data_IF_862087744209
#
_entry.id   IF_862087744209
#
_cell.length_a   1.000
_cell.length_b   1.000
_cell.length_c   1.000
_cell.angle_alpha   90.00
_cell.angle_beta   90.00
_cell.angle_gamma   90.00
#
_symmetry.space_group_name_H-M   'P 1'
#
loop_
_entity.id
_entity.type
_entity.pdbx_description
1 polymer ?
2 non-polymer ?
3 non-polymer ?
4 non-polymer ?
5 non-polymer ?
6 water ?
#
# COMPACT_ATOMS: atom_id res chain seq x y z
N UNK A 1 8.66 5.37 -18.52
CA UNK A 1 8.11 4.90 -17.21
C UNK A 1 8.30 5.97 -16.12
N UNK A 2 7.42 5.95 -15.12
CA UNK A 2 7.56 6.76 -13.89
C UNK A 2 8.75 6.29 -13.04
N UNK A 3 8.99 6.88 -11.86
CA UNK A 3 10.14 6.48 -11.07
C UNK A 3 10.05 5.03 -10.59
N UNK A 4 11.21 4.43 -10.40
CA UNK A 4 11.33 3.06 -9.82
C UNK A 4 12.43 3.10 -8.76
N UNK A 5 12.34 2.23 -7.77
CA UNK A 5 13.45 2.01 -6.83
C UNK A 5 14.67 1.52 -7.63
N UNK A 6 15.87 2.01 -7.27
CA UNK A 6 17.11 1.73 -8.01
C UNK A 6 17.82 0.53 -7.38
N UNK A 7 17.16 -0.21 -6.51
CA UNK A 7 17.69 -1.35 -5.71
C UNK A 7 16.53 -2.35 -5.55
N UNK A 8 16.79 -3.64 -5.41
CA UNK A 8 15.74 -4.68 -5.29
C UNK A 8 15.42 -4.94 -3.82
N UNK A 9 16.27 -4.48 -2.90
CA UNK A 9 16.08 -4.62 -1.43
C UNK A 9 15.44 -3.32 -0.87
N UNK A 10 14.22 -3.42 -0.34
CA UNK A 10 13.43 -2.23 0.06
C UNK A 10 12.94 -2.41 1.48
N UNK A 11 13.10 -1.37 2.29
CA UNK A 11 12.78 -1.36 3.72
C UNK A 11 11.48 -0.59 3.91
N UNK A 12 10.76 -0.94 4.96
CA UNK A 12 9.53 -0.23 5.32
C UNK A 12 9.48 -0.10 6.83
N UNK A 13 8.79 0.92 7.29
CA UNK A 13 8.51 1.09 8.72
C UNK A 13 7.08 1.52 8.88
N UNK A 14 6.43 0.95 9.88
CA UNK A 14 5.11 1.48 10.37
C UNK A 14 5.32 2.65 11.36
N UNK A 15 5.08 3.89 10.92
CA UNK A 15 5.18 5.12 11.73
C UNK A 15 4.22 5.02 12.92
N UNK A 16 3.00 4.56 12.73
CA UNK A 16 1.97 4.61 13.79
C UNK A 16 0.87 3.62 13.44
N UNK A 17 0.04 3.27 14.43
CA UNK A 17 -1.02 2.23 14.30
C UNK A 17 -2.39 2.90 14.46
N UNK A 18 -3.29 2.54 13.55
CA UNK A 18 -4.74 2.84 13.69
C UNK A 18 -5.25 2.12 14.93
N UNK A 19 -6.02 2.84 15.78
CA UNK A 19 -6.71 2.25 16.92
C UNK A 19 -7.89 1.41 16.48
N UNK A 20 -8.20 1.39 15.18
CA UNK A 20 -9.32 0.58 14.65
C UNK A 20 -9.00 -0.90 14.84
N UNK A 21 -7.72 -1.28 14.82
CA UNK A 21 -7.34 -2.72 14.77
C UNK A 21 -6.34 -2.99 15.89
N UNK A 22 -6.21 -4.27 16.24
CA UNK A 22 -5.07 -4.77 17.02
C UNK A 22 -3.80 -4.44 16.25
N UNK A 23 -2.74 -4.13 16.98
CA UNK A 23 -1.40 -3.83 16.45
C UNK A 23 -0.89 -4.99 15.57
N UNK A 24 -1.08 -6.21 16.06
CA UNK A 24 -0.56 -7.46 15.46
C UNK A 24 -1.28 -7.63 14.11
N UNK A 25 -2.56 -7.23 14.02
CA UNK A 25 -3.38 -7.36 12.78
C UNK A 25 -2.87 -6.35 11.75
N UNK A 26 -2.53 -5.16 12.18
CA UNK A 26 -1.87 -4.18 11.27
C UNK A 26 -0.55 -4.74 10.73
N UNK A 27 0.32 -5.28 11.58
CA UNK A 27 1.64 -5.79 11.16
C UNK A 27 1.42 -6.87 10.09
N UNK A 28 0.44 -7.74 10.29
CA UNK A 28 0.18 -8.93 9.45
C UNK A 28 -0.34 -8.44 8.09
N UNK A 29 -1.32 -7.53 8.09
CA UNK A 29 -1.92 -6.97 6.87
C UNK A 29 -0.82 -6.35 6.01
N UNK A 30 0.01 -5.53 6.60
CA UNK A 30 1.08 -4.82 5.84
C UNK A 30 2.08 -5.85 5.31
N UNK A 31 2.51 -6.76 6.18
CA UNK A 31 3.49 -7.82 5.83
C UNK A 31 2.95 -8.62 4.64
N UNK A 32 1.66 -8.95 4.66
CA UNK A 32 1.07 -9.84 3.64
C UNK A 32 0.94 -9.05 2.36
N UNK A 33 0.64 -7.75 2.45
CA UNK A 33 0.50 -6.82 1.30
C UNK A 33 1.85 -6.74 0.55
N UNK A 34 2.98 -6.62 1.25
CA UNK A 34 4.33 -6.61 0.63
C UNK A 34 4.66 -7.99 0.00
N UNK A 35 4.25 -9.06 0.68
CA UNK A 35 4.47 -10.46 0.26
C UNK A 35 3.73 -10.66 -1.07
N UNK A 36 2.54 -10.09 -1.24
CA UNK A 36 1.80 -10.24 -2.52
C UNK A 36 2.70 -9.76 -3.68
N UNK A 37 3.37 -8.61 -3.55
CA UNK A 37 4.27 -8.00 -4.59
C UNK A 37 5.59 -8.77 -4.66
N UNK A 38 6.13 -9.15 -3.51
CA UNK A 38 7.35 -10.00 -3.42
C UNK A 38 7.16 -11.26 -4.29
N UNK A 39 5.98 -11.84 -4.31
CA UNK A 39 5.72 -13.15 -4.93
C UNK A 39 5.82 -13.14 -6.48
N UNK A 40 5.82 -11.95 -7.11
CA UNK A 40 5.81 -11.79 -8.59
C UNK A 40 6.90 -10.83 -9.05
N UNK A 41 7.89 -10.53 -8.22
CA UNK A 41 9.01 -9.61 -8.56
C UNK A 41 10.31 -10.10 -7.95
N UNK A 42 11.47 -9.52 -8.36
CA UNK A 42 12.73 -9.75 -7.66
C UNK A 42 12.87 -8.98 -6.34
N UNK A 43 11.85 -8.24 -5.93
CA UNK A 43 11.90 -7.28 -4.79
C UNK A 43 11.85 -8.03 -3.46
N UNK A 44 12.71 -7.60 -2.55
CA UNK A 44 12.75 -8.14 -1.17
C UNK A 44 12.42 -7.01 -0.22
N UNK A 45 11.42 -7.20 0.66
CA UNK A 45 10.95 -6.21 1.63
C UNK A 45 11.40 -6.62 3.05
N UNK A 46 12.02 -5.68 3.78
CA UNK A 46 12.61 -5.80 5.15
C UNK A 46 11.96 -4.75 6.06
N UNK A 47 11.23 -5.23 7.05
CA UNK A 47 10.59 -4.40 8.08
C UNK A 47 11.66 -3.88 9.05
N UNK A 48 11.78 -2.55 9.21
CA UNK A 48 12.63 -1.96 10.28
C UNK A 48 11.72 -1.31 11.33
N UNK A 49 12.09 -1.49 12.60
CA UNK A 49 11.26 -1.02 13.73
C UNK A 49 11.69 0.40 14.16
N UNK A 50 12.96 0.74 13.98
CA UNK A 50 13.55 2.07 14.25
C UNK A 50 14.54 2.45 13.14
N UNK A 51 14.38 3.67 12.61
CA UNK A 51 15.41 4.29 11.78
C UNK A 51 14.90 4.52 10.39
N UNK A 52 15.80 4.66 9.43
CA UNK A 52 15.41 5.09 8.06
C UNK A 52 14.82 3.91 7.28
N UNK A 53 13.66 4.11 6.70
CA UNK A 53 13.04 3.13 5.82
C UNK A 53 12.63 3.83 4.51
N UNK A 54 12.67 3.07 3.43
CA UNK A 54 12.23 3.56 2.11
C UNK A 54 10.76 3.94 2.22
N UNK A 55 9.95 2.99 2.68
CA UNK A 55 8.48 3.12 2.65
C UNK A 55 8.01 3.31 4.08
N UNK A 56 7.60 4.52 4.41
CA UNK A 56 6.94 4.81 5.71
C UNK A 56 5.44 4.63 5.52
N UNK A 57 4.84 3.78 6.35
CA UNK A 57 3.38 3.56 6.43
C UNK A 57 2.79 4.44 7.55
N UNK A 58 1.74 5.21 7.24
CA UNK A 58 1.23 6.27 8.16
C UNK A 58 -0.28 6.16 8.17
N UNK A 59 -0.88 6.26 9.34
CA UNK A 59 -2.32 6.55 9.53
C UNK A 59 -2.45 8.01 10.00
N UNK A 60 -3.11 8.82 9.18
CA UNK A 60 -3.32 10.25 9.42
C UNK A 60 -4.66 10.64 8.79
N UNK A 61 -5.16 11.79 9.24
CA UNK A 61 -6.50 12.28 8.84
C UNK A 61 -6.33 13.69 8.33
N UNK A 62 -7.27 14.12 7.50
CA UNK A 62 -7.30 15.50 7.06
C UNK A 62 -5.98 15.90 6.44
N UNK A 63 -5.60 17.15 6.66
CA UNK A 63 -4.33 17.75 6.18
C UNK A 63 -3.25 17.21 7.12
N UNK A 64 -2.26 16.52 6.56
CA UNK A 64 -1.33 15.68 7.34
C UNK A 64 0.11 15.88 6.82
N UNK A 65 0.41 17.04 6.24
CA UNK A 65 1.79 17.48 6.02
C UNK A 65 2.25 17.29 4.59
N UNK A 66 1.38 16.84 3.71
CA UNK A 66 1.77 16.72 2.28
C UNK A 66 0.78 17.60 1.53
N UNK A 67 0.81 17.66 0.22
CA UNK A 67 -0.11 18.62 -0.47
C UNK A 67 -1.47 17.95 -0.73
N UNK A 68 -1.76 16.84 -0.05
CA UNK A 68 -2.83 15.89 -0.41
C UNK A 68 -3.70 15.60 0.81
N UNK A 69 -4.37 16.59 1.35
CA UNK A 69 -5.30 16.41 2.48
C UNK A 69 -6.25 15.25 2.18
N UNK A 70 -6.51 14.38 3.16
CA UNK A 70 -7.67 13.46 3.16
C UNK A 70 -8.95 14.25 3.43
N UNK A 71 -10.09 13.55 3.38
CA UNK A 71 -11.42 14.11 3.05
C UNK A 71 -12.45 13.55 4.03
N UNK A 72 -12.00 13.01 5.16
CA UNK A 72 -12.92 12.44 6.15
C UNK A 72 -13.46 11.09 5.75
N UNK A 73 -14.48 10.60 6.44
CA UNK A 73 -14.93 9.22 6.27
C UNK A 73 -15.43 9.05 4.83
N UNK A 74 -14.98 8.02 4.12
CA UNK A 74 -15.31 7.78 2.70
C UNK A 74 -14.44 8.57 1.72
N UNK A 75 -14.95 8.69 0.49
CA UNK A 75 -14.13 9.12 -0.65
C UNK A 75 -12.77 8.44 -0.64
N UNK A 76 -11.71 9.25 -0.56
CA UNK A 76 -10.29 8.79 -0.65
C UNK A 76 -9.98 8.05 0.62
N UNK A 77 -9.50 6.83 0.47
CA UNK A 77 -9.21 5.94 1.64
C UNK A 77 -7.71 6.00 1.96
N UNK A 78 -6.88 6.38 0.99
CA UNK A 78 -5.41 6.19 1.10
C UNK A 78 -4.75 6.72 -0.16
N UNK A 79 -3.62 7.00 -0.41
CA UNK A 79 -2.56 7.36 -1.35
C UNK A 79 -1.21 7.07 -0.70
N UNK A 80 -0.34 7.04 -1.81
CA UNK A 80 1.09 6.71 -1.70
C UNK A 80 1.86 7.50 -2.75
N UNK A 81 3.11 7.78 -2.42
CA UNK A 81 4.10 8.46 -3.29
C UNK A 81 4.93 7.41 -4.02
N UNK A 82 5.23 7.65 -5.29
CA UNK A 82 6.05 6.69 -5.99
C UNK A 82 7.49 6.75 -5.51
N UNK A 83 8.36 5.90 -6.07
CA UNK A 83 9.73 5.81 -5.62
C UNK A 83 10.45 7.16 -5.61
N UNK A 84 11.22 7.35 -4.54
CA UNK A 84 12.06 8.54 -4.32
C UNK A 84 12.53 8.62 -2.90
N UNK A 85 13.26 9.67 -2.60
CA UNK A 85 13.79 9.89 -1.23
C UNK A 85 12.71 10.62 -0.42
N UNK A 86 12.88 10.67 0.90
CA UNK A 86 11.97 11.40 1.79
C UNK A 86 10.61 10.78 1.71
N UNK A 87 9.61 11.58 1.42
CA UNK A 87 8.21 11.09 1.38
C UNK A 87 8.00 10.13 0.19
N UNK A 88 8.91 10.13 -0.80
CA UNK A 88 8.90 9.10 -1.86
C UNK A 88 8.59 7.73 -1.28
N UNK A 89 7.71 6.99 -1.91
CA UNK A 89 7.39 5.61 -1.50
C UNK A 89 6.41 5.54 -0.34
N UNK A 90 6.16 6.61 0.40
CA UNK A 90 5.43 6.44 1.68
C UNK A 90 3.95 6.21 1.34
N UNK A 91 3.28 5.37 2.14
CA UNK A 91 1.84 5.00 2.03
C UNK A 91 1.08 5.57 3.22
N UNK A 92 0.07 6.35 2.89
CA UNK A 92 -0.79 7.08 3.86
C UNK A 92 -2.21 6.51 3.77
N UNK A 93 -2.76 6.16 4.92
CA UNK A 93 -4.09 5.56 5.11
C UNK A 93 -4.95 6.53 5.93
N UNK A 94 -6.16 6.84 5.42
CA UNK A 94 -7.05 7.88 6.01
C UNK A 94 -7.61 7.29 7.27
N UNK A 95 -7.29 7.86 8.44
CA UNK A 95 -7.70 7.32 9.75
C UNK A 95 -9.20 7.55 9.97
N UNK A 96 -9.82 8.47 9.22
CA UNK A 96 -11.29 8.65 9.22
C UNK A 96 -12.00 7.42 8.61
N UNK A 97 -11.28 6.48 7.98
CA UNK A 97 -11.84 5.17 7.58
C UNK A 97 -11.80 4.21 8.79
N UNK A 98 -12.65 3.19 8.80
CA UNK A 98 -12.65 2.12 9.82
C UNK A 98 -11.94 0.92 9.22
N UNK A 99 -10.66 0.78 9.56
CA UNK A 99 -9.74 -0.22 8.98
C UNK A 99 -10.06 -1.57 9.65
N UNK A 100 -10.14 -2.65 8.90
CA UNK A 100 -10.52 -3.97 9.44
C UNK A 100 -9.66 -5.07 8.81
N UNK A 101 -9.81 -6.27 9.35
CA UNK A 101 -9.19 -7.51 8.84
C UNK A 101 -10.17 -8.22 7.90
N UNK A 102 -11.37 -7.67 7.69
CA UNK A 102 -12.47 -8.42 7.03
C UNK A 102 -13.20 -7.55 6.00
N UNK A 103 -14.46 -7.85 5.72
CA UNK A 103 -15.33 -7.23 4.69
C UNK A 103 -15.97 -5.95 5.25
N UNK A 104 -16.14 -5.87 6.56
CA UNK A 104 -16.56 -4.64 7.26
C UNK A 104 -15.60 -3.47 7.06
N UNK A 105 -16.10 -2.26 7.27
CA UNK A 105 -15.41 -1.00 7.02
C UNK A 105 -14.55 -1.14 5.79
N UNK A 106 -13.27 -0.81 5.91
CA UNK A 106 -12.27 -0.86 4.83
C UNK A 106 -11.17 -1.88 5.17
N UNK A 107 -11.05 -2.91 4.37
CA UNK A 107 -10.00 -3.94 4.56
C UNK A 107 -8.61 -3.32 4.31
N UNK A 108 -7.81 -3.24 5.37
CA UNK A 108 -6.42 -2.69 5.35
C UNK A 108 -5.54 -3.42 4.33
N UNK A 109 -5.53 -4.76 4.33
CA UNK A 109 -4.65 -5.60 3.45
C UNK A 109 -4.89 -5.22 1.98
N UNK A 110 -6.15 -5.23 1.56
CA UNK A 110 -6.45 -5.02 0.12
C UNK A 110 -5.99 -3.61 -0.23
N UNK A 111 -6.26 -2.62 0.64
CA UNK A 111 -5.94 -1.22 0.40
C UNK A 111 -4.44 -1.04 0.36
N UNK A 112 -3.72 -1.70 1.27
CA UNK A 112 -2.25 -1.69 1.29
C UNK A 112 -1.67 -2.32 0.03
N UNK A 113 -2.26 -3.40 -0.50
CA UNK A 113 -1.70 -4.00 -1.75
C UNK A 113 -1.72 -2.90 -2.80
N UNK A 114 -2.85 -2.23 -3.06
CA UNK A 114 -3.03 -1.08 -3.98
C UNK A 114 -1.96 0.00 -3.68
N UNK A 115 -1.92 0.50 -2.40
CA UNK A 115 -1.02 1.58 -2.01
C UNK A 115 0.41 1.14 -2.28
N UNK A 116 0.78 -0.09 -1.94
CA UNK A 116 2.21 -0.50 -2.12
C UNK A 116 2.51 -0.60 -3.62
N UNK A 117 1.51 -0.95 -4.42
CA UNK A 117 1.55 -0.82 -5.88
C UNK A 117 2.08 0.55 -6.29
N UNK A 118 1.46 1.62 -5.81
CA UNK A 118 1.89 3.00 -6.07
C UNK A 118 3.32 3.26 -5.50
N UNK A 119 3.59 2.78 -4.27
CA UNK A 119 4.90 2.89 -3.58
C UNK A 119 5.98 2.24 -4.47
N UNK A 120 5.63 1.24 -5.29
CA UNK A 120 6.62 0.57 -6.18
C UNK A 120 6.68 1.23 -7.55
N UNK A 121 5.72 2.12 -7.87
CA UNK A 121 5.82 2.97 -9.06
C UNK A 121 4.69 2.73 -10.05
N UNK A 122 3.68 1.88 -9.71
CA UNK A 122 2.47 1.64 -10.54
C UNK A 122 1.44 2.81 -10.46
N UNK A 123 0.91 3.21 -11.61
CA UNK A 123 -0.32 3.98 -11.76
C UNK A 123 -1.52 3.09 -11.58
N UNK A 124 -2.70 3.62 -11.83
CA UNK A 124 -3.99 2.88 -11.92
C UNK A 124 -4.07 2.08 -13.24
N UNK A 125 -4.84 1.00 -13.17
CA UNK A 125 -5.19 0.08 -14.27
C UNK A 125 -6.61 0.44 -14.69
N UNK A 126 -6.89 0.28 -15.98
CA UNK A 126 -8.26 0.32 -16.57
C UNK A 126 -8.94 -1.07 -16.50
N UNK A 127 -8.20 -2.13 -16.15
CA UNK A 127 -8.77 -3.48 -15.92
C UNK A 127 -9.51 -3.48 -14.59
N UNK A 128 -10.80 -3.83 -14.55
CA UNK A 128 -11.55 -3.80 -13.29
C UNK A 128 -11.19 -4.95 -12.33
N UNK A 129 -10.45 -5.95 -12.80
CA UNK A 129 -10.04 -7.09 -11.94
C UNK A 129 -8.65 -6.81 -11.34
N UNK A 130 -8.00 -5.69 -11.71
CA UNK A 130 -6.68 -5.29 -11.23
C UNK A 130 -6.81 -4.69 -9.82
N UNK A 131 -5.87 -5.01 -8.95
CA UNK A 131 -5.77 -4.37 -7.62
C UNK A 131 -5.45 -2.87 -7.81
N UNK A 132 -4.90 -2.50 -8.96
CA UNK A 132 -4.50 -1.10 -9.25
C UNK A 132 -5.64 -0.35 -9.93
N UNK A 133 -6.79 -1.00 -10.07
CA UNK A 133 -8.04 -0.30 -10.47
C UNK A 133 -8.35 0.71 -9.38
N UNK A 134 -8.80 1.94 -9.72
CA UNK A 134 -8.87 3.03 -8.76
C UNK A 134 -9.80 2.84 -7.54
N UNK A 135 -10.82 1.99 -7.63
CA UNK A 135 -11.87 1.90 -6.60
C UNK A 135 -11.80 0.59 -5.80
N UNK A 136 -12.08 0.72 -4.51
CA UNK A 136 -12.04 -0.36 -3.52
C UNK A 136 -13.30 -1.22 -3.70
N UNK A 137 -13.16 -2.52 -3.90
CA UNK A 137 -14.23 -3.52 -3.64
C UNK A 137 -13.60 -4.56 -2.73
N UNK A 138 -14.31 -4.94 -1.68
CA UNK A 138 -13.91 -6.12 -0.91
C UNK A 138 -13.98 -7.33 -1.86
N UNK A 139 -12.92 -8.14 -1.81
CA UNK A 139 -12.86 -9.50 -2.40
C UNK A 139 -12.29 -10.39 -1.34
N UNK A 140 -12.69 -11.67 -1.40
CA UNK A 140 -12.37 -12.71 -0.41
C UNK A 140 -10.84 -12.80 -0.32
N UNK A 141 -10.28 -12.51 0.85
CA UNK A 141 -8.81 -12.31 1.08
C UNK A 141 -8.12 -13.68 0.99
N UNK A 142 -8.89 -14.75 1.09
CA UNK A 142 -8.38 -16.14 1.10
C UNK A 142 -8.10 -16.51 -0.37
N UNK A 143 -8.97 -16.04 -1.24
CA UNK A 143 -8.98 -16.33 -2.69
C UNK A 143 -8.34 -15.15 -3.48
N UNK A 144 -7.73 -14.16 -2.82
CA UNK A 144 -7.29 -12.88 -3.44
C UNK A 144 -6.08 -13.13 -4.34
N UNK A 145 -6.08 -12.61 -5.57
CA UNK A 145 -4.84 -12.62 -6.37
C UNK A 145 -4.70 -11.37 -7.23
N UNK A 146 -3.44 -11.01 -7.47
CA UNK A 146 -3.10 -9.97 -8.47
C UNK A 146 -3.65 -10.47 -9.80
N UNK A 147 -4.18 -9.58 -10.60
CA UNK A 147 -4.59 -9.83 -11.99
C UNK A 147 -3.35 -9.88 -12.88
N UNK A 148 -3.52 -10.46 -14.05
CA UNK A 148 -2.50 -10.56 -15.10
C UNK A 148 -1.94 -9.16 -15.38
N UNK A 149 -2.79 -8.12 -15.35
CA UNK A 149 -2.39 -6.72 -15.66
C UNK A 149 -1.50 -6.25 -14.52
N UNK A 150 -1.84 -6.54 -13.26
CA UNK A 150 -1.03 -6.09 -12.10
C UNK A 150 0.38 -6.71 -12.19
N UNK A 151 0.45 -7.99 -12.52
CA UNK A 151 1.76 -8.71 -12.72
C UNK A 151 2.49 -8.08 -13.92
N UNK A 152 1.83 -7.92 -15.06
CA UNK A 152 2.48 -7.30 -16.22
C UNK A 152 3.10 -5.95 -15.81
N UNK A 153 2.31 -5.14 -15.13
CA UNK A 153 2.69 -3.82 -14.63
C UNK A 153 3.96 -3.83 -13.79
N UNK A 154 3.99 -4.61 -12.72
CA UNK A 154 5.10 -4.55 -11.76
C UNK A 154 6.34 -5.25 -12.34
N UNK A 155 6.10 -6.25 -13.21
CA UNK A 155 7.21 -6.96 -13.92
C UNK A 155 7.81 -6.04 -15.00
N UNK A 156 7.09 -5.10 -15.59
CA UNK A 156 7.67 -4.14 -16.57
C UNK A 156 8.60 -3.14 -15.84
N UNK A 157 8.47 -3.03 -14.52
CA UNK A 157 9.28 -2.09 -13.68
C UNK A 157 10.51 -2.78 -13.08
N UNK A 158 10.41 -4.04 -12.65
CA UNK A 158 11.44 -4.77 -11.87
C UNK A 158 11.64 -6.17 -12.51
N UNK A 159 12.81 -6.48 -13.08
CA UNK A 159 13.27 -7.87 -13.32
C UNK A 159 13.82 -8.11 -14.72
#
# INVERSE_FOLDING_TARGET
MGPVWRKHYITYRINNYTPDMNREDVDYAIRKAFQVWSNVTPLKFSKINTGMADILVVFARGAHGDDHAFDGKGGILAHAFGPGSGIGGDAHFDEDEFWTTHSGGTNLFLTAVHEIGHSLGLGHSSDPKAVMFPTYKYVDINTFRLSADDIRGIQSLYG
#
